data_IF_410913117032
#
_entry.id   IF_410913117032
#
_cell.length_a   1.000
_cell.length_b   1.000
_cell.length_c   1.000
_cell.angle_alpha   90.00
_cell.angle_beta   90.00
_cell.angle_gamma   90.00
#
_symmetry.space_group_name_H-M   'P 1'
#
loop_
_entity.id
_entity.type
_entity.pdbx_description
1 polymer ?
#
# COMPACT_ATOMS: atom_id res chain seq x y z
N UNK A 1 7.22 13.25 -8.18
CA UNK A 1 7.05 12.96 -7.03
C UNK A 1 5.69 13.29 -6.80
N UNK A 2 4.92 13.06 -6.07
CA UNK A 2 3.36 13.33 -5.68
C UNK A 2 3.28 13.92 -4.60
N UNK A 3 2.23 14.54 -3.63
CA UNK A 3 2.22 14.73 -2.96
C UNK A 3 1.72 14.21 -1.77
N UNK A 4 1.37 14.11 -0.76
CA UNK A 4 0.40 12.98 0.14
C UNK A 4 -0.76 12.71 -0.23
N UNK A 5 -1.23 14.65 -0.03
CA UNK A 5 -2.89 14.29 -0.52
C UNK A 5 -3.20 13.41 -1.72
N UNK A 6 -2.69 13.95 -2.41
CA UNK A 6 -2.68 13.26 -3.95
C UNK A 6 -2.25 11.19 -3.68
N UNK A 7 -1.36 11.10 -3.17
CA UNK A 7 -0.88 9.71 -2.74
C UNK A 7 -1.79 8.81 -1.77
N UNK A 8 -2.45 9.47 -1.07
CA UNK A 8 -4.02 9.32 0.11
C UNK A 8 -5.05 9.06 -0.74
N UNK A 9 -5.02 9.98 -2.15
CA UNK A 9 -6.39 9.93 -2.68
C UNK A 9 -6.30 8.56 -3.59
N UNK A 10 -5.04 8.01 -4.46
CA UNK A 10 -4.94 6.90 -5.24
C UNK A 10 -4.95 6.09 -4.63
N UNK A 11 -4.60 5.75 -2.70
CA UNK A 11 -4.47 4.66 -2.05
C UNK A 11 -5.87 4.27 -1.83
N UNK A 12 -6.45 5.07 -1.82
CA UNK A 12 -8.27 4.97 -1.17
C UNK A 12 -8.87 4.88 -2.80
N UNK A 13 -8.72 5.35 -3.89
CA UNK A 13 -8.86 4.77 -4.98
C UNK A 13 -8.74 3.57 -5.55
N UNK A 14 -7.20 2.60 -5.55
CA UNK A 14 -6.62 1.85 -5.57
C UNK A 14 -7.29 0.54 -4.68
N UNK A 15 -7.71 1.15 -3.27
CA UNK A 15 -8.94 -0.27 -2.04
C UNK A 15 -10.11 -0.40 -2.61
N UNK A 16 -10.51 0.55 -3.55
CA UNK A 16 -12.26 0.72 -3.60
C UNK A 16 -12.54 -0.93 -3.40
N UNK A 17 -11.86 -1.03 -4.93
CA UNK A 17 -12.93 -2.61 -5.01
C UNK A 17 -12.88 -4.08 -4.13
N UNK A 18 -11.11 -3.36 -3.95
CA UNK A 18 -11.11 -5.42 -3.21
C UNK A 18 -10.95 -4.92 -1.66
N UNK A 19 -10.85 -3.56 -0.97
CA UNK A 19 -10.91 -3.55 0.39
C UNK A 19 -9.45 -3.33 1.19
N UNK A 20 -8.69 -4.27 0.39
CA UNK A 20 -7.00 -4.62 0.53
C UNK A 20 -6.12 -4.65 -0.35
N UNK A 21 -4.80 -4.64 -0.49
CA UNK A 21 -3.87 -4.86 -0.98
C UNK A 21 -2.26 -5.14 -0.58
N UNK A 22 -1.17 -6.27 -1.11
CA UNK A 22 -0.44 -6.13 -0.75
C UNK A 22 0.59 -4.40 -0.55
N UNK A 23 1.01 -4.09 0.19
CA UNK A 23 1.75 -2.94 0.62
C UNK A 23 2.73 -2.60 -0.72
N UNK A 24 3.60 -3.46 -1.42
CA UNK A 24 4.45 -3.07 -2.53
C UNK A 24 3.59 -3.06 -3.94
N UNK A 25 2.41 -4.06 -3.97
CA UNK A 25 1.78 -3.87 -5.78
C UNK A 25 0.82 -2.65 -5.16
N UNK A 26 0.50 -2.30 -3.99
CA UNK A 26 -0.14 -0.96 -3.68
C UNK A 26 0.61 0.35 -3.71
N UNK A 27 2.18 0.57 -3.38
CA UNK A 27 2.78 1.50 -4.05
C UNK A 27 2.93 1.63 -5.13
N UNK A 28 3.07 0.52 -6.09
CA UNK A 28 3.53 0.29 -7.27
C UNK A 28 2.07 0.71 -8.52
N UNK A 29 1.60 0.62 -7.70
CA UNK A 29 -0.27 0.83 -8.37
C UNK A 29 -0.41 2.70 -8.47
N UNK A 30 -0.21 3.07 -7.44
CA UNK A 30 -0.31 4.41 -6.86
C UNK A 30 0.71 5.66 -7.60
N UNK A 31 2.00 5.03 -7.99
CA UNK A 31 3.21 5.68 -8.38
C UNK A 31 3.16 5.54 -9.59
N UNK A 32 4.29 6.40 -10.48
CA UNK A 32 5.08 5.54 -11.71
C UNK A 32 6.22 5.84 -11.15
N UNK A 33 6.75 4.50 -10.45
CA UNK A 33 8.40 4.33 -10.07
C UNK A 33 9.12 4.58 -10.54
N UNK A 34 9.95 5.54 -10.10
CA UNK A 34 11.38 6.04 -10.69
C UNK A 34 12.67 5.44 -9.84
N UNK A 35 12.50 4.45 -8.74
CA UNK A 35 13.59 4.40 -8.30
C UNK A 35 13.99 5.56 -6.78
N UNK A 36 13.40 6.29 -6.97
CA UNK A 36 13.85 7.55 -6.39
C UNK A 36 13.19 6.47 -4.84
N UNK A 37 13.98 6.99 -3.88
CA UNK A 37 13.83 6.36 -2.13
C UNK A 37 12.83 7.75 -1.34
N UNK A 38 13.02 8.17 -1.83
CA UNK A 38 11.56 9.34 -1.32
C UNK A 38 9.85 8.46 -1.60
N UNK A 39 9.76 7.82 -2.62
CA UNK A 39 9.09 7.48 -3.21
C UNK A 39 8.36 6.41 -2.16
N UNK A 40 9.27 5.34 -1.59
CA UNK A 40 8.25 4.43 -0.48
C UNK A 40 8.85 5.48 0.67
N UNK A 41 9.37 6.48 1.23
CA UNK A 41 9.45 7.19 2.21
C UNK A 41 8.33 7.92 2.63
N UNK A 42 7.22 8.50 1.43
CA UNK A 42 6.28 9.21 1.22
C UNK A 42 5.19 8.49 1.35
N UNK A 43 5.12 6.80 0.92
CA UNK A 43 3.76 5.83 0.96
C UNK A 43 4.15 5.65 2.19
N UNK A 44 5.71 5.43 2.92
CA UNK A 44 5.02 5.33 4.76
C UNK A 44 4.48 6.39 5.42
N UNK A 45 4.75 7.39 5.49
CA UNK A 45 4.33 8.84 5.57
C UNK A 45 3.14 8.64 5.64
N UNK A 46 2.55 8.22 4.69
CA UNK A 46 0.96 8.55 3.97
C UNK A 46 -0.16 6.96 4.53
N UNK A 47 0.75 5.84 4.74
CA UNK A 47 0.09 4.79 5.91
C UNK A 47 0.50 5.71 7.14
N UNK A 48 1.00 5.80 7.72
CA UNK A 48 0.66 6.46 8.98
C UNK A 48 -0.28 7.19 9.35
N UNK A 49 -0.34 8.38 8.94
CA UNK A 49 -1.26 8.92 8.64
C UNK A 49 -2.80 8.64 8.37
N UNK A 50 -3.06 7.52 7.37
CA UNK A 50 -4.07 7.05 7.15
C UNK A 50 -4.46 6.31 8.53
N UNK A 51 -3.75 5.34 8.84
CA UNK A 51 -3.47 4.30 10.05
C UNK A 51 -4.07 5.31 11.25
N UNK A 52 -3.27 6.41 11.77
CA UNK A 52 -3.68 7.14 12.65
C UNK A 52 -4.87 7.71 12.66
N UNK A 53 -5.66 7.96 11.30
CA UNK A 53 -6.73 8.40 10.95
C UNK A 53 -7.93 7.07 11.30
N UNK A 54 -7.26 6.12 11.42
CA UNK A 54 -8.57 5.10 11.60
C UNK A 54 -9.21 4.57 10.22
N UNK A 55 -8.43 4.66 9.14
CA UNK A 55 -9.24 4.72 8.11
C UNK A 55 -8.25 3.47 7.43
N UNK A 56 -7.30 3.26 7.73
CA UNK A 56 -7.05 1.78 7.39
C UNK A 56 -6.10 0.96 8.53
N UNK A 57 -6.32 0.13 8.25
CA UNK A 57 -5.13 -1.14 9.55
C UNK A 57 -4.31 -1.92 8.74
N UNK A 58 -3.47 -2.58 9.52
CA UNK A 58 -2.33 -3.37 8.84
C UNK A 58 -2.62 -5.18 9.16
N UNK A 59 -2.13 -6.01 8.00
CA UNK A 59 -2.90 -7.55 8.00
C UNK A 59 -1.45 -7.94 7.63
N UNK A 60 -1.52 -9.04 7.40
CA UNK A 60 -0.23 -9.72 6.67
C UNK A 60 -0.91 -10.62 5.82
N UNK A 61 -0.79 -11.24 5.29
CA UNK A 61 -1.08 -12.82 4.16
C UNK A 61 -0.17 -13.92 3.75
N UNK A 62 0.20 -14.85 3.66
CA UNK A 62 0.34 -15.77 3.38
C UNK A 62 -0.39 -17.12 2.84
N UNK A 63 0.47 -17.87 2.02
CA UNK A 63 -0.29 -19.06 1.49
C UNK A 63 -0.81 -19.81 2.52
N UNK A 64 0.15 -20.40 3.43
CA UNK A 64 -0.16 -21.63 4.13
C UNK A 64 -0.75 -20.98 5.43
N UNK A 65 -1.38 -19.42 5.90
CA UNK A 65 -2.23 -19.03 7.36
C UNK A 65 -3.24 -18.82 6.41
N UNK A 66 -3.16 -17.97 5.12
CA UNK A 66 -4.09 -16.89 4.95
C UNK A 66 -4.10 -15.60 5.23
N UNK A 67 -5.12 -14.60 5.87
CA UNK A 67 -5.26 -13.44 6.15
C UNK A 67 -4.91 -13.16 7.51
N UNK A 68 -4.00 -12.69 8.14
CA UNK A 68 -4.33 -12.34 9.19
C UNK A 68 -4.05 -10.94 10.21
N UNK A 69 -4.80 -10.30 10.48
CA UNK A 69 -5.06 -9.28 11.58
C UNK A 69 -3.72 -8.69 12.07
N UNK A 70 -2.86 -7.79 12.04
CA UNK A 70 -2.16 -7.21 13.17
C UNK A 70 -2.76 -6.01 14.14
N UNK A 71 -2.18 -6.10 15.59
CA UNK A 71 -2.79 -5.75 16.29
C UNK A 71 -2.34 -4.13 16.16
N UNK A 72 -2.79 -3.11 16.30
CA UNK A 72 -2.49 -1.47 16.10
C UNK A 72 -0.73 -1.36 16.26
N UNK A 73 -0.43 -1.82 17.59
CA UNK A 73 1.60 -1.28 17.42
C UNK A 73 1.74 -2.39 16.10
N UNK A 74 1.72 -3.53 16.04
CA UNK A 74 2.16 -4.44 15.23
C UNK A 74 2.01 -3.69 14.07
N UNK A 75 0.98 -3.06 13.79
CA UNK A 75 0.36 -2.77 12.12
C UNK A 75 1.64 -1.25 12.18
N UNK A 76 1.62 -0.67 13.42
CA UNK A 76 2.80 0.93 13.13
C UNK A 76 3.66 0.33 12.69
N UNK A 77 4.33 -0.86 13.54
CA UNK A 77 5.58 -1.16 13.59
C UNK A 77 5.71 -1.68 11.95
N UNK A 78 5.19 -2.30 11.65
CA UNK A 78 4.85 -2.98 10.27
C UNK A 78 5.02 -1.74 8.78
N UNK A 79 4.10 -0.54 9.15
CA UNK A 79 4.47 0.52 8.46
C UNK A 79 5.94 1.32 8.61
N UNK A 80 6.23 1.29 10.12
CA UNK A 80 8.04 1.73 9.94
C UNK A 80 8.60 1.13 9.35
N UNK A 81 8.32 -0.42 8.21
CA UNK A 81 9.55 -1.55 7.82
C UNK A 81 9.76 -0.77 6.26
N UNK A 82 8.62 -0.12 5.82
CA UNK A 82 8.64 0.00 3.92
C UNK A 82 9.63 0.63 3.59
N UNK A 83 9.85 1.37 4.32
CA UNK A 83 11.14 2.56 3.66
C UNK A 83 12.18 2.06 3.46
N UNK A 84 12.57 0.87 4.81
CA UNK A 84 14.23 0.20 4.60
C UNK A 84 14.21 -1.02 4.14
N UNK A 85 12.98 -1.67 3.95
CA UNK A 85 12.45 -3.11 3.21
C UNK A 85 12.66 -2.80 1.51
N UNK A 86 11.93 -1.88 1.40
CA UNK A 86 11.62 -1.60 -0.38
C UNK A 86 13.11 -1.48 -0.85
N UNK A 87 13.20 -1.78 -2.49
CA UNK A 87 14.36 -2.29 -2.95
C UNK A 87 13.67 -1.95 -4.55
N UNK A 88 14.05 -0.76 -4.94
CA UNK A 88 13.45 -0.94 -6.76
C UNK A 88 14.27 -1.83 -7.27
N UNK A 89 13.50 -2.18 -8.28
CA UNK A 89 14.14 -3.43 -9.42
C UNK A 89 13.72 -2.51 -10.89
N UNK A 90 15.37 -2.33 -11.19
CA UNK A 90 15.28 -1.31 -12.12
C UNK A 90 14.88 -1.97 -13.53
N UNK A 91 15.42 -3.35 -13.79
CA UNK A 91 14.77 -4.45 -15.06
C UNK A 91 13.22 -3.81 -15.16
N UNK A 92 12.46 -4.18 -13.88
CA UNK A 92 10.55 -3.94 -13.97
C UNK A 92 9.99 -2.92 -13.58
N UNK A 93 11.49 -2.20 -13.73
CA UNK A 93 10.30 -0.66 -13.32
C UNK A 93 9.93 -0.71 -12.21
N UNK A 94 9.63 -1.38 -10.58
CA UNK A 94 9.10 -1.50 -9.71
C UNK A 94 9.69 -1.67 -8.54
N UNK A 95 9.06 -1.08 -7.06
CA UNK A 95 9.93 -1.72 -6.20
C UNK A 95 8.98 -3.30 -5.38
N UNK A 96 9.94 -3.44 -4.85
CA UNK A 96 9.83 -4.71 -4.43
C UNK A 96 10.20 -4.79 -2.54
N UNK A 97 9.29 -5.47 -1.85
CA UNK A 97 9.70 -5.85 -0.36
C UNK A 97 11.13 -6.87 -0.45
N UNK A 98 11.87 -6.26 -0.24
CA UNK A 98 13.29 -7.47 -0.13
C UNK A 98 13.35 -8.65 0.98
N UNK A 99 11.99 -8.27 1.63
CA UNK A 99 12.06 -9.70 2.76
C UNK A 99 11.52 -10.80 2.26
N UNK A 100 10.89 -10.23 1.19
CA UNK A 100 9.86 -11.57 -0.44
C UNK A 100 10.54 -11.21 -1.36
N UNK A 101 11.54 -12.50 -1.83
CA UNK A 101 12.37 -12.99 -2.97
C UNK A 101 12.76 -14.43 -3.64
N UNK A 102 12.57 -15.26 -2.49
CA UNK A 102 13.37 -16.40 -3.16
C UNK A 102 12.06 -17.54 -2.42
N UNK A 103 12.40 -19.07 -3.10
CA UNK A 103 11.42 -19.67 -2.89
C UNK A 103 11.44 -20.02 -1.05
N UNK A 104 10.90 -20.48 -0.60
CA UNK A 104 9.59 -21.05 -0.62
C UNK A 104 8.91 -19.88 -1.20
N UNK A 105 8.27 -19.58 -2.03
CA UNK A 105 7.25 -18.30 -2.81
C UNK A 105 5.94 -18.11 -1.64
N UNK A 106 5.59 -17.23 -1.51
CA UNK A 106 4.50 -17.14 -0.59
C UNK A 106 4.21 -17.57 0.65
N UNK A 107 5.41 -17.79 1.01
CA UNK A 107 5.09 -18.55 2.63
C UNK A 107 5.67 -17.71 3.53
N UNK A 108 6.22 -16.51 3.61
CA UNK A 108 6.52 -15.53 4.51
C UNK A 108 5.46 -14.61 4.61
N UNK A 109 4.38 -14.26 5.54
CA UNK A 109 3.48 -13.54 5.20
C UNK A 109 4.21 -11.86 4.90
N UNK A 110 3.05 -11.79 4.15
CA UNK A 110 3.40 -9.99 3.41
C UNK A 110 2.34 -9.23 3.91
N UNK A 111 3.05 -7.77 4.02
CA UNK A 111 2.46 -7.01 4.39
C UNK A 111 1.21 -6.45 4.09
N UNK A 112 -0.34 -6.45 4.50
CA UNK A 112 -1.36 -6.07 3.56
C UNK A 112 -1.85 -4.58 3.84
N UNK A 113 -2.43 -3.73 3.19
CA UNK A 113 -3.17 -2.68 3.75
C UNK A 113 -4.46 -2.54 3.51
N UNK A 114 -5.82 -2.45 4.63
CA UNK A 114 -7.16 -3.05 4.55
C UNK A 114 -7.39 -1.83 5.03
N UNK A 115 -8.68 -1.61 4.19
CA UNK A 115 -9.80 -0.10 4.69
C UNK A 115 -10.62 -0.81 5.71
N UNK A 116 -10.78 0.16 6.88
CA UNK A 116 -11.67 0.11 7.61
C UNK A 116 -12.56 0.06 7.22
N UNK A 117 -14.03 0.33 7.84
CA UNK A 117 -15.48 0.71 7.31
C UNK A 117 -15.26 1.85 7.04
N UNK A 118 -14.98 2.92 7.56
CA UNK A 118 -14.54 4.73 8.26
C UNK A 118 -13.79 4.23 6.34
N UNK A 119 -12.02 3.83 6.30
CA UNK A 119 -11.90 4.08 5.12
C UNK A 119 -12.49 3.67 3.49
N UNK A 120 -13.54 2.47 3.78
CA UNK A 120 -14.24 2.34 2.80
C UNK A 120 -15.29 3.05 2.36
N UNK A 121 -16.13 3.72 2.96
CA UNK A 121 -16.67 5.08 3.26
C UNK A 121 -16.11 6.06 2.25
N UNK A 122 -14.54 6.63 3.10
CA UNK A 122 -13.81 7.45 2.56
C UNK A 122 -13.52 7.14 0.97
N UNK A 123 -12.98 5.85 0.72
CA UNK A 123 -12.69 5.43 -0.43
C UNK A 123 -13.70 5.71 -1.72
N UNK A 124 -15.08 5.43 -1.50
CA UNK A 124 -16.03 5.28 -1.96
C UNK A 124 -16.51 6.82 -2.40
N UNK A 125 -16.69 7.82 -1.60
CA UNK A 125 -16.17 9.25 -1.71
C UNK A 125 -15.15 9.64 -2.68
N UNK A 126 -14.22 9.37 -2.81
CA UNK A 126 -12.88 9.95 -3.13
C UNK A 126 -12.99 9.03 -4.57
N UNK A 127 -14.22 7.87 -5.20
CA UNK A 127 -13.98 7.93 -6.20
C UNK A 127 -14.67 8.28 -6.49
N UNK A 128 -16.28 8.61 -6.26
CA UNK A 128 -17.34 8.98 -7.15
C UNK A 128 -17.06 10.86 -7.34
N UNK A 129 -15.88 11.35 -6.41
CA UNK A 129 -15.66 12.86 -6.77
C UNK A 129 -14.61 12.70 -8.23
N UNK A 130 -13.78 11.97 -8.15
CA UNK A 130 -12.99 12.70 -9.09
C UNK A 130 -12.63 11.08 -10.25
N UNK A 131 -13.66 9.84 -9.92
CA UNK A 131 -13.31 8.92 -11.17
C UNK A 131 -12.39 7.62 -10.70
N UNK A 132 -12.65 6.20 -11.14
CA UNK A 132 -11.29 5.81 -10.84
C UNK A 132 -10.35 5.85 -12.11
N UNK A 133 -9.02 5.56 -11.19
CA UNK A 133 -8.08 5.41 -11.82
C UNK A 133 -7.64 7.27 -12.59
N UNK A 134 -8.12 7.92 -11.90
CA UNK A 134 -7.71 9.42 -12.85
C UNK A 134 -6.47 9.72 -12.88
N UNK A 135 -5.58 9.22 -12.02
CA UNK A 135 -4.03 9.30 -12.27
C UNK A 135 -3.57 8.45 -13.28
N UNK A 136 -3.82 7.74 -13.84
CA UNK A 136 -3.36 6.44 -14.69
C UNK A 136 -3.64 7.66 -16.25
N UNK A 137 -2.20 7.03 -17.28
CA UNK A 137 -2.64 7.69 -18.25
C UNK A 137 -3.39 7.16 -19.11
N UNK A 138 -4.50 8.31 -19.55
CA UNK A 138 -5.59 8.06 -20.58
C UNK A 138 -4.66 7.19 -21.77
N UNK A 139 -4.99 5.87 -21.88
CA UNK A 139 -4.25 5.40 -23.18
C UNK A 139 -5.26 5.41 -24.76
#
# INVERSE_FOLDING_TARGET
MIDSTEMKKRIFAALEEAGNEHADALLNTVIDPTGDPTEPAMFERCLRELFADGLIVMGTVCIPRGRESLTDDEGLAEIGKISAHYKFHPSDGIWLDSRFGGPPYYQTPEPEVILTDAGFEKSVSVVEKIGHNWWRPKR
#
